data_IF_205883372158
#
_entry.id   IF_205883372158
#
_cell.length_a   1.000
_cell.length_b   1.000
_cell.length_c   1.000
_cell.angle_alpha   90.00
_cell.angle_beta   90.00
_cell.angle_gamma   90.00
#
_symmetry.space_group_name_H-M   'P 1'
#
loop_
_entity.id
_entity.type
_entity.pdbx_description
1 polymer ?
#
# COMPACT_ATOMS: atom_id res chain seq x y z
N UNK A 1 9.72 25.11 19.73
CA UNK A 1 10.04 24.76 17.99
C UNK A 1 8.50 24.42 17.56
N UNK A 2 7.86 25.00 16.43
CA UNK A 2 7.41 24.73 16.00
C UNK A 2 8.37 23.87 14.87
N UNK A 3 7.92 22.57 15.04
CA UNK A 3 8.25 21.59 13.41
C UNK A 3 6.98 22.11 12.62
N UNK A 4 8.08 22.69 11.06
CA UNK A 4 6.96 23.21 10.18
C UNK A 4 6.73 21.60 9.38
N UNK A 5 5.95 21.02 9.57
CA UNK A 5 5.33 19.85 9.32
C UNK A 5 4.60 20.36 8.07
N UNK A 6 5.37 20.19 6.74
CA UNK A 6 4.68 20.59 5.59
C UNK A 6 3.78 19.23 5.29
N UNK A 7 2.41 20.29 5.04
CA UNK A 7 1.23 19.49 4.50
C UNK A 7 1.29 19.38 3.15
N UNK A 8 1.51 18.47 2.41
CA UNK A 8 0.94 18.20 1.04
C UNK A 8 -0.23 18.38 0.70
N UNK A 9 -0.97 18.82 -0.67
CA UNK A 9 -1.75 19.35 -1.23
C UNK A 9 -2.32 17.80 -1.26
N UNK A 10 -4.10 17.66 -1.29
CA UNK A 10 -4.42 16.48 -1.73
C UNK A 10 -4.36 16.06 -2.53
N UNK A 11 -3.31 14.55 -2.74
CA UNK A 11 -2.73 13.33 -3.24
C UNK A 11 -4.14 12.41 -3.70
N UNK A 12 -3.79 12.11 -4.72
CA UNK A 12 -4.74 10.65 -5.02
C UNK A 12 -4.07 9.40 -4.59
N UNK A 13 -4.81 8.61 -3.08
CA UNK A 13 -4.06 7.48 -2.57
C UNK A 13 -4.70 6.51 -4.10
N UNK A 14 -3.23 6.30 -4.48
CA UNK A 14 -3.64 5.41 -5.87
C UNK A 14 -2.81 3.59 -5.65
N UNK A 15 -4.20 2.61 -6.04
CA UNK A 15 -3.84 1.26 -5.76
C UNK A 15 -3.16 0.98 -4.78
N UNK A 16 -3.76 1.35 -3.50
CA UNK A 16 -4.44 0.26 -2.40
C UNK A 16 -4.69 -0.86 -2.60
N UNK A 17 -3.95 -1.59 -2.98
CA UNK A 17 -4.53 -3.71 -2.86
C UNK A 17 -4.62 -4.07 -1.53
N UNK A 18 -5.26 -4.63 -1.61
CA UNK A 18 -5.89 -5.78 -0.12
C UNK A 18 -5.72 -7.43 -0.06
N UNK A 19 -4.60 -7.71 0.08
CA UNK A 19 -3.93 -8.78 0.45
C UNK A 19 -4.87 -9.72 1.86
N UNK A 20 -5.39 -10.55 1.76
CA UNK A 20 -6.02 -11.92 3.01
C UNK A 20 -5.62 -12.91 2.89
N UNK A 21 -5.10 -13.93 3.86
CA UNK A 21 -4.34 -14.58 3.78
C UNK A 21 -4.84 -15.19 5.49
N UNK A 22 -6.32 -16.19 5.45
CA UNK A 22 -6.29 -16.69 6.59
C UNK A 22 -5.63 -18.48 6.51
N UNK A 23 -5.70 -19.06 7.87
CA UNK A 23 -5.53 -20.21 7.80
C UNK A 23 -6.24 -21.43 7.21
N UNK A 24 -7.65 -20.74 7.34
CA UNK A 24 -8.87 -21.75 6.38
C UNK A 24 -9.30 -21.09 5.31
N UNK A 25 -10.19 -21.27 4.62
CA UNK A 25 -11.36 -20.73 4.19
C UNK A 25 -12.20 -20.17 5.22
N UNK A 26 -12.48 -19.00 4.74
CA UNK A 26 -13.39 -17.81 5.86
C UNK A 26 -14.31 -17.08 4.95
N UNK A 27 -15.37 -16.65 5.75
CA UNK A 27 -16.29 -15.54 5.00
C UNK A 27 -15.84 -14.27 5.58
N UNK A 28 -15.00 -13.26 5.33
CA UNK A 28 -14.94 -12.10 5.26
C UNK A 28 -15.42 -10.50 4.88
N UNK A 29 -15.72 -9.90 5.92
CA UNK A 29 -16.47 -8.57 5.53
C UNK A 29 -14.94 -7.23 5.72
N UNK A 30 -14.91 -6.66 4.75
CA UNK A 30 -13.21 -5.96 4.81
C UNK A 30 -14.50 -4.53 4.33
N UNK A 31 -13.93 -3.66 4.97
CA UNK A 31 -14.18 -1.84 5.34
C UNK A 31 -12.83 -0.97 5.12
N UNK A 32 -12.99 -0.06 4.18
CA UNK A 32 -12.16 0.57 4.07
C UNK A 32 -12.99 2.15 3.76
N UNK A 33 -12.44 3.29 4.90
CA UNK A 33 -13.11 4.37 4.78
C UNK A 33 -12.06 6.01 4.75
N UNK A 34 -11.50 6.04 3.16
CA UNK A 34 -10.66 7.52 2.55
C UNK A 34 -11.14 8.24 2.76
N UNK A 35 -10.70 8.69 3.79
CA UNK A 35 -11.11 10.32 3.89
C UNK A 35 -11.70 11.43 2.54
N UNK A 36 -11.22 11.68 1.79
CA UNK A 36 -11.61 11.78 0.61
C UNK A 36 -12.56 11.17 -0.30
N UNK A 37 -12.85 9.79 0.36
CA UNK A 37 -13.67 9.22 -0.52
C UNK A 37 -13.02 8.60 -1.31
N UNK A 38 -14.03 6.91 -2.24
CA UNK A 38 -13.21 6.47 -3.56
C UNK A 38 -13.85 7.02 -4.84
N UNK A 39 -12.54 6.75 -5.74
CA UNK A 39 -12.64 7.21 -7.00
C UNK A 39 -12.36 5.61 -8.03
N UNK A 40 -11.63 4.84 -7.35
CA UNK A 40 -12.06 3.28 -7.91
C UNK A 40 -12.28 2.70 -6.86
N UNK A 41 -13.10 1.13 -7.20
CA UNK A 41 -12.92 -0.20 -6.47
C UNK A 41 -12.99 -1.18 -7.53
N UNK A 42 -12.98 -2.15 -7.05
CA UNK A 42 -12.71 -3.39 -7.35
C UNK A 42 -12.60 -4.13 -6.41
N UNK A 43 -14.12 -5.42 -6.17
CA UNK A 43 -14.90 -5.15 -6.62
C UNK A 43 -15.80 -4.14 -6.18
N UNK A 44 -16.83 -3.90 -7.21
CA UNK A 44 -18.00 -2.83 -6.63
C UNK A 44 -17.73 -2.54 -5.30
N UNK A 45 -17.34 -1.80 -4.46
CA UNK A 45 -17.64 -1.02 -3.19
C UNK A 45 -19.02 -0.58 -3.07
N UNK A 46 -19.93 -1.87 -1.88
CA UNK A 46 -21.29 -1.45 -1.41
C UNK A 46 -20.81 -0.88 0.26
N UNK A 47 -20.82 -1.60 1.00
CA UNK A 47 -21.24 -0.85 2.56
C UNK A 47 -19.98 -2.14 3.08
N UNK A 48 -19.09 -2.32 2.06
CA UNK A 48 -17.77 -3.32 2.40
C UNK A 48 -17.89 -4.16 1.56
N UNK A 49 -16.79 -5.23 1.34
CA UNK A 49 -16.74 -5.82 0.44
C UNK A 49 -16.90 -7.54 1.37
N UNK A 50 -17.51 -8.41 0.80
CA UNK A 50 -17.59 -9.38 1.59
C UNK A 50 -17.67 -10.71 0.37
N UNK A 51 -16.27 -11.66 0.86
CA UNK A 51 -15.74 -11.99 0.25
C UNK A 51 -15.27 -13.27 1.35
N UNK A 52 -15.40 -14.95 0.41
CA UNK A 52 -14.58 -16.00 0.78
C UNK A 52 -13.22 -15.81 0.66
N UNK A 53 -12.61 -15.49 1.62
CA UNK A 53 -10.75 -15.46 1.51
C UNK A 53 -9.93 -16.96 1.64
N UNK A 54 -9.26 -17.39 0.74
CA UNK A 54 -8.86 -18.89 0.82
C UNK A 54 -7.49 -18.40 1.49
N UNK A 55 -6.40 -19.35 2.37
CA UNK A 55 -5.21 -19.37 2.82
C UNK A 55 -3.72 -18.89 1.71
N UNK A 56 -4.57 -19.58 0.09
CA UNK A 56 -3.65 -18.92 -0.73
C UNK A 56 -3.43 -17.11 -1.49
N UNK A 57 -4.53 -16.74 -0.75
CA UNK A 57 -4.56 -15.07 -1.34
C UNK A 57 -5.94 -15.02 -1.83
N UNK A 58 -6.48 -16.36 -2.37
CA UNK A 58 -7.60 -16.07 -3.12
C UNK A 58 -8.75 -15.27 -2.89
N UNK A 59 -9.64 -14.68 -3.24
CA UNK A 59 -10.63 -14.10 -2.92
C UNK A 59 -12.02 -14.49 -3.68
N UNK A 60 -12.95 -14.77 -3.11
CA UNK A 60 -14.62 -14.83 -4.24
C UNK A 60 -15.56 -13.94 -3.17
N UNK A 61 -16.02 -12.86 -4.31
CA UNK A 61 -16.54 -11.69 -3.79
C UNK A 61 -17.86 -12.36 -3.88
N UNK A 62 -18.82 -12.72 -2.58
CA UNK A 62 -20.01 -12.90 -2.51
C UNK A 62 -21.02 -12.52 -3.43
N UNK A 63 -21.07 -11.23 -3.77
CA UNK A 63 -22.16 -10.84 -4.13
C UNK A 63 -22.22 -10.92 -5.44
N UNK A 64 -21.32 -11.31 -6.37
CA UNK A 64 -21.25 -11.40 -7.75
C UNK A 64 -20.72 -13.07 -8.18
N UNK A 65 -19.99 -13.97 -7.16
CA UNK A 65 -19.29 -15.19 -7.12
C UNK A 65 -18.20 -14.89 -7.71
N UNK A 66 -17.58 -13.52 -8.35
CA UNK A 66 -16.18 -13.48 -9.37
C UNK A 66 -14.60 -13.54 -8.19
N UNK A 67 -13.85 -14.32 -8.84
CA UNK A 67 -12.71 -14.26 -8.20
C UNK A 67 -11.97 -13.01 -8.07
N UNK A 68 -10.81 -12.72 -7.35
CA UNK A 68 -10.07 -11.48 -7.05
C UNK A 68 -8.37 -12.05 -6.81
N UNK A 69 -8.03 -11.74 -7.41
CA UNK A 69 -6.56 -11.55 -6.48
C UNK A 69 -6.22 -10.81 -5.25
N UNK A 70 -7.03 -9.38 -5.30
CA UNK A 70 -7.03 -8.90 -4.05
C UNK A 70 -8.12 -8.02 -4.06
N UNK A 71 -8.68 -7.56 -2.79
CA UNK A 71 -9.19 -6.03 -2.70
C UNK A 71 -8.57 -4.89 -3.26
N UNK A 72 -9.34 -4.10 -4.10
CA UNK A 72 -8.68 -2.80 -4.74
C UNK A 72 -9.89 -1.37 -4.51
N UNK A 73 -8.67 -0.59 -4.40
CA UNK A 73 -9.59 0.46 -4.13
C UNK A 73 -8.12 1.68 -4.74
N UNK A 74 -9.14 3.10 -5.02
CA UNK A 74 -8.37 4.37 -5.83
C UNK A 74 -9.47 5.00 -4.62
N UNK A 75 -8.40 6.19 -4.08
CA UNK A 75 -9.19 7.09 -2.98
C UNK A 75 -8.60 8.75 -3.29
N UNK A 76 -9.25 9.67 -3.05
CA UNK A 76 -8.65 10.85 -2.75
C UNK A 76 -7.97 10.52 -1.46
N UNK A 77 -6.83 10.88 -1.16
CA UNK A 77 -6.21 11.35 0.03
C UNK A 77 -6.58 12.31 0.82
N UNK A 78 -6.49 12.08 1.78
CA UNK A 78 -6.51 13.48 2.93
C UNK A 78 -5.16 14.13 2.40
N UNK A 79 -5.02 15.53 3.55
CA UNK A 79 -3.98 15.91 3.78
C UNK A 79 -2.46 14.98 4.61
N UNK A 80 -1.95 15.04 4.26
CA UNK A 80 -0.88 14.07 4.85
C UNK A 80 0.27 14.71 4.75
N UNK A 81 1.63 14.36 5.70
CA UNK A 81 2.91 14.70 5.78
C UNK A 81 3.92 13.77 4.96
N UNK A 82 4.62 14.53 4.43
CA UNK A 82 5.96 14.02 3.13
C UNK A 82 6.58 12.73 4.25
N UNK A 83 7.25 11.68 3.83
CA UNK A 83 8.10 10.58 4.32
C UNK A 83 9.24 10.96 5.09
N UNK A 84 9.77 11.17 6.18
CA UNK A 84 10.43 11.94 7.15
C UNK A 84 11.67 10.70 6.77
N UNK A 85 11.56 9.68 6.63
CA UNK A 85 12.54 9.04 5.72
C UNK A 85 12.43 8.20 3.95
N UNK A 86 13.06 8.70 3.28
CA UNK A 86 13.82 8.19 2.11
C UNK A 86 14.69 7.85 1.67
N UNK A 87 14.76 7.47 0.52
CA UNK A 87 15.93 7.02 -0.54
C UNK A 87 15.77 8.08 -1.57
N UNK A 88 17.28 7.77 -1.86
CA UNK A 88 17.54 8.73 -3.85
C UNK A 88 17.67 7.83 -4.36
N UNK A 89 16.92 7.42 -5.05
CA UNK A 89 17.21 6.17 -6.54
C UNK A 89 17.59 6.77 -7.61
N UNK A 90 18.36 6.02 -8.69
CA UNK A 90 18.93 6.51 -9.31
C UNK A 90 17.70 5.74 -10.05
N UNK A 91 17.01 6.14 -11.53
CA UNK A 91 16.13 6.01 -12.54
C UNK A 91 16.34 4.31 -12.93
N UNK A 92 17.96 3.95 -13.08
CA UNK A 92 17.70 2.51 -13.60
C UNK A 92 18.22 1.35 -12.16
N UNK A 93 18.13 2.19 -11.21
CA UNK A 93 17.89 1.04 -10.12
C UNK A 93 16.87 1.35 -9.15
N UNK A 94 15.57 1.73 -9.42
CA UNK A 94 14.01 1.68 -9.21
C UNK A 94 13.91 -0.20 -8.75
N UNK A 95 14.02 -0.41 -10.29
CA UNK A 95 13.91 -1.70 -10.43
C UNK A 95 14.07 -2.81 -9.20
N UNK A 96 15.75 -2.89 -9.37
CA UNK A 96 15.94 -3.58 -7.41
C UNK A 96 16.03 -2.95 -6.21
N UNK A 97 15.89 -1.74 -6.34
CA UNK A 97 15.53 -1.41 -5.27
C UNK A 97 14.10 -1.73 -4.63
N UNK A 98 13.15 -1.32 -5.26
CA UNK A 98 11.46 -1.84 -5.02
C UNK A 98 11.85 -3.10 -4.65
N UNK A 99 12.32 -4.04 -5.60
CA UNK A 99 12.21 -5.50 -4.90
C UNK A 99 12.97 -5.80 -4.02
N UNK A 100 14.68 -5.38 -3.59
CA UNK A 100 15.03 -5.33 -2.41
C UNK A 100 14.17 -4.98 -1.14
N UNK A 101 13.51 -3.85 -1.05
CA UNK A 101 13.31 -3.23 -0.08
C UNK A 101 11.98 -3.74 0.29
N UNK A 102 10.92 -4.41 -0.36
CA UNK A 102 9.33 -4.62 -0.19
C UNK A 102 9.65 -6.34 0.36
N UNK A 103 11.29 -6.85 -0.42
CA UNK A 103 11.65 -8.18 -0.18
C UNK A 103 11.51 -8.23 2.03
N UNK A 104 12.43 -6.96 2.23
CA UNK A 104 12.86 -6.87 2.91
C UNK A 104 11.88 -6.38 4.08
N UNK A 105 10.63 -5.69 3.66
CA UNK A 105 9.69 -5.63 4.34
C UNK A 105 8.79 -6.99 4.67
N UNK A 106 9.26 -7.98 4.05
CA UNK A 106 8.20 -8.96 3.98
C UNK A 106 7.17 -9.39 3.35
N UNK A 107 6.97 -8.86 2.12
CA UNK A 107 6.04 -8.84 1.33
C UNK A 107 6.71 -10.09 0.44
N UNK A 108 5.61 -10.78 -0.10
CA UNK A 108 6.22 -12.04 -0.90
C UNK A 108 6.74 -12.11 -2.53
N UNK A 109 6.72 -12.66 -3.33
CA UNK A 109 7.21 -12.63 -4.89
C UNK A 109 5.83 -11.83 -5.21
N UNK A 110 4.83 -12.44 -5.38
CA UNK A 110 3.75 -11.93 -6.10
C UNK A 110 3.32 -11.08 -5.63
N UNK A 111 2.75 -10.23 -4.60
CA UNK A 111 2.82 -8.95 -3.63
C UNK A 111 3.53 -7.95 -4.34
N UNK A 112 4.89 -8.29 -4.29
CA UNK A 112 6.62 -7.42 -4.64
C UNK A 112 5.96 -7.29 -6.36
N UNK A 113 5.81 -8.18 -6.97
CA UNK A 113 5.92 -8.33 -8.37
C UNK A 113 4.19 -7.35 -8.87
N UNK A 114 3.42 -7.71 -8.21
CA UNK A 114 1.91 -6.49 -8.66
C UNK A 114 2.32 -5.54 -7.92
N UNK A 115 3.11 -5.19 -7.27
CA UNK A 115 3.76 -4.06 -6.69
C UNK A 115 4.63 -3.25 -7.93
N UNK A 116 5.37 -4.20 -8.20
CA UNK A 116 6.47 -3.25 -9.48
C UNK A 116 5.48 -3.06 -10.36
N UNK A 117 5.01 -4.02 -10.87
CA UNK A 117 4.15 -3.79 -12.50
C UNK A 117 3.61 -2.82 -12.20
N UNK A 118 3.29 -2.42 -11.14
CA UNK A 118 2.03 -0.64 -11.44
C UNK A 118 3.02 0.43 -11.03
N UNK A 119 4.33 0.26 -10.22
CA UNK A 119 4.92 1.14 -9.67
C UNK A 119 6.42 2.30 -10.59
N UNK A 120 6.77 0.82 -10.87
CA UNK A 120 8.13 0.70 -11.71
C UNK A 120 7.82 2.13 -13.25
N UNK A 121 6.65 1.29 -13.69
CA UNK A 121 6.15 2.48 -15.06
C UNK A 121 6.49 3.77 -15.16
N UNK A 122 6.00 4.15 -13.42
CA UNK A 122 5.73 5.45 -13.48
C UNK A 122 6.86 6.22 -13.17
N UNK A 123 7.63 5.19 -12.14
CA UNK A 123 9.17 6.20 -12.25
C UNK A 123 10.54 5.77 -13.43
N UNK A 124 10.21 6.34 -14.45
CA UNK A 124 10.97 6.14 -15.95
C UNK A 124 10.95 7.48 -16.01
N UNK A 125 10.74 8.52 -16.22
CA UNK A 125 10.75 9.73 -16.49
C UNK A 125 11.46 10.89 -16.06
N UNK A 126 12.44 10.48 -14.88
CA UNK A 126 13.15 11.62 -14.36
C UNK A 126 14.51 10.57 -13.96
N UNK A 127 15.84 11.62 -13.95
CA UNK A 127 17.06 10.68 -13.66
C UNK A 127 17.03 10.25 -12.28
N UNK A 128 16.12 10.87 -11.28
CA UNK A 128 16.43 10.61 -10.11
C UNK A 128 15.08 10.09 -9.22
N UNK A 129 15.04 9.74 -8.28
CA UNK A 129 13.40 9.32 -7.54
C UNK A 129 13.72 9.65 -6.03
N UNK A 130 13.81 10.56 -5.08
CA UNK A 130 12.81 10.30 -3.91
C UNK A 130 12.23 9.25 -3.47
N UNK A 131 12.07 8.52 -2.26
CA UNK A 131 11.13 7.16 -2.48
C UNK A 131 11.30 7.09 -1.33
N UNK A 132 10.14 7.35 -0.38
CA UNK A 132 9.67 7.40 0.91
C UNK A 132 8.45 5.76 0.82
N UNK A 133 8.34 5.81 2.43
CA UNK A 133 7.46 4.60 2.54
C UNK A 133 6.31 5.44 3.85
N UNK A 134 5.11 5.80 3.82
CA UNK A 134 4.14 5.42 5.01
C UNK A 134 3.60 3.87 5.51
N UNK A 135 3.55 4.09 6.95
CA UNK A 135 3.39 2.88 7.66
C UNK A 135 1.89 2.68 7.72
N UNK A 136 1.74 1.57 8.86
CA UNK A 136 0.60 1.16 9.14
C UNK A 136 -0.57 2.37 9.57
N UNK A 137 0.40 3.04 11.04
CA UNK A 137 -0.24 4.17 11.82
C UNK A 137 -0.58 5.20 10.76
N UNK A 138 -0.09 5.66 9.83
CA UNK A 138 -0.68 6.88 8.92
C UNK A 138 -1.99 6.18 7.90
N UNK A 139 -1.74 4.88 6.94
CA UNK A 139 -2.51 4.27 6.68
C UNK A 139 -4.01 4.07 7.18
N UNK A 140 -3.99 3.80 8.80
CA UNK A 140 -4.89 4.17 9.40
C UNK A 140 -5.55 5.39 9.57
N UNK A 141 -4.92 6.15 9.91
CA UNK A 141 -5.22 7.44 9.85
C UNK A 141 -6.08 8.16 8.69
N UNK A 142 -5.39 8.24 7.23
CA UNK A 142 -5.97 8.22 5.82
C UNK A 142 -6.71 7.86 5.34
N UNK A 143 -7.52 6.32 5.60
CA UNK A 143 -8.09 5.18 5.52
C UNK A 143 -8.30 4.10 6.75
N UNK A 144 -9.20 4.07 7.33
CA UNK A 144 -9.25 3.39 8.12
C UNK A 144 -9.76 2.23 7.49
N UNK A 145 -9.32 0.97 7.92
CA UNK A 145 -9.43 -0.88 7.49
C UNK A 145 -9.85 -1.39 8.83
N UNK A 146 -11.22 -1.85 8.44
CA UNK A 146 -11.97 -2.91 9.39
C UNK A 146 -12.32 -3.84 9.19
N UNK A 147 -12.40 -4.95 9.47
CA UNK A 147 -12.75 -6.53 9.31
C UNK A 147 -13.53 -7.19 10.03
N UNK A 148 -14.60 -7.66 9.30
CA UNK A 148 -15.49 -8.33 10.41
C UNK A 148 -14.83 -10.02 11.16
N UNK A 149 -13.60 -9.73 10.82
CA UNK A 149 -13.17 -11.32 11.45
C UNK A 149 -11.47 -10.21 12.07
N UNK A 150 -11.03 -10.42 13.31
CA UNK A 150 -10.05 -10.04 13.51
C UNK A 150 -8.48 -10.56 12.68
N UNK A 151 -7.22 -9.61 12.01
CA UNK A 151 -6.73 -10.19 12.16
C UNK A 151 -5.59 -10.67 13.01
N UNK A 152 -4.87 -11.73 12.85
CA UNK A 152 -3.43 -11.80 13.64
C UNK A 152 -2.27 -10.78 13.84
N UNK A 153 -2.36 -10.71 12.06
CA UNK A 153 -1.62 -9.54 11.33
C UNK A 153 -2.04 -8.44 10.43
N UNK A 154 -1.01 -8.00 10.84
CA UNK A 154 -1.70 -6.07 9.59
C UNK A 154 -0.90 -5.63 9.24
N UNK A 155 -0.45 -5.06 7.84
CA UNK A 155 0.68 -4.52 7.26
C UNK A 155 0.26 -3.52 6.59
N UNK A 156 0.34 -2.15 6.39
CA UNK A 156 -0.10 -1.64 5.31
C UNK A 156 1.17 -0.66 5.13
N UNK A 157 1.57 -0.21 3.76
CA UNK A 157 2.27 0.62 3.30
C UNK A 157 1.70 1.26 2.31
N UNK A 158 2.44 2.75 2.01
CA UNK A 158 1.99 3.57 1.13
C UNK A 158 3.46 4.23 0.69
N UNK A 159 3.69 3.81 -0.58
CA UNK A 159 4.96 4.34 -1.46
C UNK A 159 4.39 6.11 -1.74
N UNK A 160 5.00 7.02 -1.18
CA UNK A 160 5.14 8.44 -1.55
C UNK A 160 6.57 8.29 -2.50
N UNK A 161 6.63 9.09 -3.56
CA UNK A 161 7.57 9.37 -4.38
C UNK A 161 7.94 10.58 -5.31
N UNK A 162 9.05 11.20 -5.48
CA UNK A 162 8.95 12.18 -5.86
C UNK A 162 9.92 12.25 -7.45
N UNK A 163 10.16 13.12 -8.35
CA UNK A 163 11.00 13.06 -9.39
C UNK A 163 11.96 13.95 -8.95
N UNK A 164 13.62 14.13 -9.51
CA UNK A 164 14.46 14.52 -9.26
C UNK A 164 15.11 14.51 -10.51
N UNK A 165 15.45 16.27 -10.79
CA UNK A 165 16.75 16.20 -11.82
C UNK A 165 17.73 15.68 -11.46
N UNK A 166 18.50 15.62 -9.94
CA UNK A 166 19.82 15.66 -9.52
C UNK A 166 19.75 15.11 -8.05
N UNK A 167 20.69 13.83 -7.67
CA UNK A 167 20.66 13.32 -6.25
C UNK A 167 20.37 14.56 -4.70
N UNK A 168 19.95 14.25 -4.27
CA UNK A 168 19.45 15.10 -3.03
C UNK A 168 20.25 14.46 -1.87
N UNK A 169 20.70 14.71 -0.72
CA UNK A 169 21.13 14.36 -0.09
C UNK A 169 19.74 12.87 0.75
N UNK A 170 20.18 11.81 0.73
CA UNK A 170 19.37 10.96 1.66
C UNK A 170 19.19 11.02 2.98
N UNK A 171 18.09 10.58 3.19
CA UNK A 171 17.55 10.14 4.97
C UNK A 171 16.92 8.69 5.07
N UNK A 172 18.08 7.64 4.75
CA UNK A 172 17.24 6.67 5.02
C UNK A 172 16.65 5.85 6.17
N UNK A 173 15.79 5.38 6.32
CA UNK A 173 15.40 4.57 7.42
C UNK A 173 16.48 4.01 8.10
N UNK A 174 16.78 3.65 9.29
CA UNK A 174 17.88 2.76 9.92
C UNK A 174 17.63 1.34 9.86
N UNK A 175 16.09 1.14 9.98
CA UNK A 175 15.80 -0.01 10.36
C UNK A 175 14.61 -0.28 9.13
N UNK A 176 14.31 -1.16 8.12
CA UNK A 176 13.06 -1.56 7.24
C UNK A 176 12.53 -2.08 8.13
N UNK A 177 11.15 -1.69 7.94
CA UNK A 177 9.90 -2.35 9.05
C UNK A 177 9.78 -3.57 8.17
N UNK A 178 9.88 -4.58 8.93
CA UNK A 178 9.18 -6.28 8.86
C UNK A 178 7.78 -6.79 9.32
N UNK A 179 7.60 -7.09 7.63
CA UNK A 179 5.73 -7.74 8.25
C UNK A 179 5.88 -9.20 8.56
N UNK A 180 5.80 -9.75 10.02
CA UNK A 180 5.97 -11.02 10.33
C UNK A 180 4.38 -11.45 10.51
N UNK A 181 3.99 -12.53 9.60
CA UNK A 181 2.75 -13.10 8.79
C UNK A 181 2.73 -14.35 10.31
N UNK A 182 1.55 -14.19 10.82
CA UNK A 182 1.21 -14.96 12.08
C UNK A 182 -0.25 -15.15 11.76
N UNK A 183 -0.90 -16.20 11.74
CA UNK A 183 -2.34 -16.44 11.87
C UNK A 183 -3.11 -15.89 10.59
N UNK A 184 -4.62 -15.23 10.85
CA UNK A 184 -4.95 -14.68 9.61
C UNK A 184 -4.24 -13.37 9.45
N UNK A 185 -3.75 -13.05 8.23
CA UNK A 185 -3.20 -12.10 7.86
C UNK A 185 -3.25 -11.00 6.83
N UNK A 186 -3.31 -9.48 6.79
CA UNK A 186 -3.92 -8.50 6.37
C UNK A 186 -2.23 -8.38 5.55
N UNK A 187 -2.58 -7.86 4.42
CA UNK A 187 -0.74 -6.92 3.46
C UNK A 187 -2.13 -6.13 3.09
N UNK A 188 -1.53 -4.43 2.95
CA UNK A 188 -1.96 -3.94 2.14
C UNK A 188 -0.75 -2.58 1.48
N UNK A 189 -0.58 -2.66 0.27
CA UNK A 189 0.10 -1.97 -0.71
C UNK A 189 -0.67 -0.58 -1.38
N UNK A 190 0.35 0.40 -1.38
CA UNK A 190 -0.17 1.32 -2.33
C UNK A 190 0.84 2.30 -2.83
N UNK A 191 0.57 3.67 -2.98
CA UNK A 191 1.46 4.76 -3.34
C UNK A 191 0.51 5.96 -3.54
N UNK A 192 1.35 7.27 -3.74
CA UNK A 192 0.55 8.59 -3.79
C UNK A 192 0.79 8.38 -5.60
N UNK A 193 -0.21 8.77 -6.23
CA UNK A 193 -0.45 9.53 -7.77
C UNK A 193 -0.25 10.80 -7.45
N UNK A 194 0.32 11.42 -8.14
CA UNK A 194 0.53 12.73 -8.78
C UNK A 194 -0.02 13.48 -9.65
#
# INVERSE_FOLDING_TARGET
MLTHTEIVPAAECGKPVIYLYPEKEMDVTVRVEPQGGFSFTEPEYKDGWRVTAYPNGRLVNLDDGAEYPYLFWEGRGGLYAEPERYWVVAQSDVHDFLVNTLGQMGLNERETADFVEFWEPRMQSAPFYKIGFHGTDVMDELAPLSLSVKPDSVFRVLMDYEELEKPIEQNPPLHIPHFERRGFSVLEWGGVIR
#
